data_IF_797191768980
#
_entry.id   IF_797191768980
#
_cell.length_a   1.000
_cell.length_b   1.000
_cell.length_c   1.000
_cell.angle_alpha   90.00
_cell.angle_beta   90.00
_cell.angle_gamma   90.00
#
_symmetry.space_group_name_H-M   'P 1'
#
loop_
_entity.id
_entity.type
_entity.pdbx_description
1 polymer ?
#
# COMPACT_ATOMS: atom_id res chain seq x y z
N UNK A 1 15.78 18.41 -43.51
CA UNK A 1 15.95 18.89 -42.04
C UNK A 1 16.43 17.72 -41.46
N UNK A 2 17.31 17.84 -40.91
CA UNK A 2 17.67 16.39 -40.15
C UNK A 2 17.50 16.75 -38.81
N UNK A 3 16.93 15.49 -38.32
CA UNK A 3 16.27 15.48 -36.81
C UNK A 3 17.87 14.98 -36.17
N UNK A 4 18.38 16.17 -35.21
CA UNK A 4 19.61 16.17 -34.76
C UNK A 4 18.73 15.53 -32.81
N UNK A 5 19.25 13.99 -32.94
CA UNK A 5 18.88 13.33 -32.02
C UNK A 5 20.49 13.71 -30.84
N UNK A 6 20.03 14.88 -30.01
CA UNK A 6 21.16 14.34 -28.49
C UNK A 6 21.56 13.35 -28.27
N UNK A 7 22.47 12.49 -28.60
CA UNK A 7 23.09 11.22 -27.59
C UNK A 7 22.12 10.02 -28.19
N UNK A 8 21.80 9.75 -29.01
CA UNK A 8 20.90 8.38 -29.43
C UNK A 8 20.82 7.28 -28.38
N UNK A 9 20.46 7.01 -27.62
CA UNK A 9 20.40 5.48 -27.10
C UNK A 9 20.79 4.25 -28.19
N UNK A 10 22.07 4.00 -27.29
CA UNK A 10 22.71 3.38 -28.71
C UNK A 10 22.06 1.80 -28.03
N UNK A 11 21.60 0.59 -29.11
CA UNK A 11 21.48 -0.26 -28.69
C UNK A 11 22.44 -1.40 -29.58
N UNK A 12 22.79 -2.22 -28.82
CA UNK A 12 23.73 -3.67 -29.83
C UNK A 12 22.81 -4.59 -29.01
N UNK A 13 22.37 -5.89 -30.36
CA UNK A 13 22.41 -7.00 -30.16
C UNK A 13 23.52 -7.69 -30.12
N UNK A 14 23.38 -8.59 -28.92
CA UNK A 14 24.12 -10.27 -28.87
C UNK A 14 23.36 -11.33 -28.88
N UNK A 15 23.89 -12.24 -29.15
CA UNK A 15 23.33 -13.71 -28.77
C UNK A 15 24.07 -14.35 -27.22
N UNK A 16 23.67 -14.34 -26.12
CA UNK A 16 24.20 -14.93 -24.59
C UNK A 16 23.67 -16.34 -24.67
N UNK A 17 24.89 -17.48 -24.83
CA UNK A 17 24.50 -18.99 -23.94
C UNK A 17 23.42 -18.76 -22.30
N UNK A 18 22.50 -19.40 -22.49
CA UNK A 18 21.83 -19.30 -21.50
C UNK A 18 22.50 -19.62 -20.09
N UNK A 19 23.20 -20.14 -20.02
CA UNK A 19 24.32 -20.61 -18.63
C UNK A 19 25.02 -19.29 -18.31
N UNK A 20 25.11 -18.46 -19.63
CA UNK A 20 25.74 -17.39 -18.90
C UNK A 20 25.14 -16.15 -17.98
N UNK A 21 23.34 -16.34 -18.00
CA UNK A 21 22.88 -16.07 -17.46
C UNK A 21 22.60 -16.51 -15.72
N UNK A 22 23.23 -17.65 -15.59
CA UNK A 22 23.29 -18.00 -14.33
C UNK A 22 24.82 -18.30 -13.94
N UNK A 23 25.49 -18.19 -14.59
CA UNK A 23 27.39 -17.94 -14.41
C UNK A 23 27.35 -16.81 -13.72
N UNK A 24 26.38 -15.78 -14.50
CA UNK A 24 27.01 -14.35 -14.10
C UNK A 24 25.64 -13.56 -13.48
N UNK A 25 24.79 -14.37 -12.55
CA UNK A 25 23.90 -13.92 -11.57
C UNK A 25 23.64 -12.76 -10.49
N UNK A 26 24.92 -12.74 -10.56
CA UNK A 26 25.44 -11.84 -9.59
C UNK A 26 25.80 -10.39 -10.05
N UNK A 27 26.13 -10.41 -11.27
CA UNK A 27 25.96 -8.98 -11.66
C UNK A 27 24.69 -8.36 -12.36
N UNK A 28 23.36 -9.17 -12.29
CA UNK A 28 22.10 -8.83 -12.92
C UNK A 28 21.55 -8.46 -11.64
N UNK A 29 20.52 -6.67 -12.16
CA UNK A 29 19.93 -6.52 -11.11
C UNK A 29 18.52 -6.82 -12.28
N UNK A 30 18.14 -8.14 -11.99
CA UNK A 30 16.58 -8.38 -12.20
C UNK A 30 15.64 -7.99 -12.08
N UNK A 31 15.05 -7.19 -10.87
CA UNK A 31 14.41 -6.06 -10.48
C UNK A 31 14.75 -4.56 -9.95
N UNK A 32 15.04 -4.30 -11.43
CA UNK A 32 15.30 -2.12 -10.75
C UNK A 32 14.17 -1.58 -10.37
N UNK A 33 14.44 -0.49 -9.39
CA UNK A 33 13.09 0.07 -8.69
C UNK A 33 12.16 0.35 -9.17
N UNK A 34 11.96 0.20 -10.76
CA UNK A 34 10.78 0.56 -11.50
C UNK A 34 9.98 -0.81 -11.84
N UNK A 35 10.69 -2.05 -11.45
CA UNK A 35 10.25 -3.63 -12.41
C UNK A 35 9.31 -3.62 -10.69
N UNK A 36 8.49 -4.99 -11.17
CA UNK A 36 7.63 -5.55 -10.38
C UNK A 36 8.12 -7.01 -9.89
N UNK A 37 7.74 -7.69 -8.85
CA UNK A 37 7.85 -9.28 -8.49
C UNK A 37 7.81 -9.96 -9.28
N UNK A 38 8.47 -10.85 -9.52
CA UNK A 38 8.52 -12.21 -10.46
C UNK A 38 6.70 -13.47 -10.26
N UNK A 39 6.29 -12.93 -11.63
CA UNK A 39 4.73 -13.69 -11.63
C UNK A 39 4.72 -14.97 -12.33
N UNK A 40 5.70 -15.39 -13.06
CA UNK A 40 5.37 -16.48 -13.81
C UNK A 40 5.16 -17.91 -12.85
N UNK A 41 3.94 -18.42 -13.39
CA UNK A 41 3.94 -20.05 -12.60
C UNK A 41 5.42 -21.10 -12.83
N UNK A 42 5.44 -22.12 -12.64
CA UNK A 42 6.45 -22.84 -12.85
C UNK A 42 5.97 -23.70 -14.21
N UNK A 43 4.54 -23.54 -14.84
CA UNK A 43 4.29 -24.22 -15.92
C UNK A 43 4.31 -23.53 -16.97
N UNK A 44 4.59 -22.05 -16.91
CA UNK A 44 5.36 -20.73 -18.23
C UNK A 44 6.75 -21.02 -18.10
N UNK A 45 7.61 -21.08 -16.24
CA UNK A 45 8.99 -20.94 -16.38
C UNK A 45 9.27 -22.45 -17.42
N UNK A 46 8.84 -23.86 -17.13
CA UNK A 46 8.73 -24.67 -18.12
C UNK A 46 8.42 -24.83 -19.35
N UNK A 47 7.73 -24.26 -20.08
CA UNK A 47 7.42 -23.70 -21.19
C UNK A 47 8.85 -22.99 -22.16
N UNK A 48 9.48 -21.82 -21.15
CA UNK A 48 10.82 -21.36 -21.64
C UNK A 48 11.94 -22.05 -21.98
N UNK A 49 12.08 -23.01 -20.58
CA UNK A 49 12.83 -24.10 -21.53
C UNK A 49 12.95 -25.12 -21.93
N UNK A 50 11.61 -25.49 -22.50
CA UNK A 50 11.19 -26.39 -23.84
C UNK A 50 11.40 -25.61 -24.92
N UNK A 51 11.39 -24.35 -24.49
CA UNK A 51 11.39 -23.28 -26.04
C UNK A 51 12.76 -23.47 -26.52
N UNK A 52 13.76 -22.96 -25.61
CA UNK A 52 15.47 -23.39 -25.56
C UNK A 52 15.94 -24.45 -25.96
N UNK A 53 15.47 -25.60 -25.18
CA UNK A 53 16.12 -26.95 -25.48
C UNK A 53 15.14 -27.18 -26.98
N UNK A 54 14.24 -27.14 -27.63
CA UNK A 54 13.22 -27.52 -29.23
C UNK A 54 13.76 -26.28 -29.95
N UNK A 55 14.94 -25.49 -29.59
CA UNK A 55 15.10 -24.37 -30.42
C UNK A 55 13.66 -23.47 -31.27
N UNK A 56 12.61 -23.11 -30.67
CA UNK A 56 11.40 -22.73 -30.70
C UNK A 56 12.02 -20.92 -30.39
N UNK A 57 11.24 -20.20 -31.56
CA UNK A 57 11.58 -18.52 -31.25
C UNK A 57 11.30 -18.17 -29.47
N UNK A 58 12.10 -17.36 -28.65
CA UNK A 58 12.48 -17.07 -27.62
C UNK A 58 12.65 -15.20 -27.96
N UNK A 59 11.69 -14.45 -27.81
CA UNK A 59 11.82 -13.18 -27.81
C UNK A 59 12.88 -12.26 -26.74
N UNK A 60 13.59 -11.23 -27.28
CA UNK A 60 15.23 -10.98 -27.02
C UNK A 60 14.87 -10.32 -25.18
N UNK A 61 15.95 -10.27 -24.80
CA UNK A 61 16.20 -9.46 -23.51
C UNK A 61 16.28 -8.08 -23.62
N UNK A 62 16.39 -7.13 -23.02
CA UNK A 62 16.78 -5.99 -22.83
C UNK A 62 17.75 -5.58 -21.23
N UNK A 63 18.80 -5.30 -21.78
CA UNK A 63 19.81 -4.57 -20.21
C UNK A 63 20.25 -3.41 -20.65
N UNK A 64 20.35 -2.86 -19.38
CA UNK A 64 20.92 -1.48 -19.54
C UNK A 64 22.48 -2.14 -18.75
N UNK A 65 23.76 -1.50 -19.03
CA UNK A 65 24.41 -1.81 -18.12
C UNK A 65 24.79 -0.36 -17.44
N UNK A 66 25.16 -0.48 -16.35
CA UNK A 66 24.91 0.18 -14.69
C UNK A 66 26.78 0.35 -14.19
N UNK A 67 26.80 1.45 -14.33
CA UNK A 67 28.36 1.66 -14.38
C UNK A 67 28.21 2.19 -12.63
N UNK A 68 28.73 1.45 -11.49
CA UNK A 68 28.73 2.41 -10.00
C UNK A 68 29.89 2.68 -9.85
N UNK A 69 30.12 3.92 -8.73
CA UNK A 69 31.36 3.98 -8.31
C UNK A 69 32.22 3.24 -7.88
N UNK A 70 33.62 3.11 -8.27
CA UNK A 70 35.01 2.22 -8.19
C UNK A 70 34.75 1.28 -9.44
N UNK A 71 34.39 1.43 -10.77
CA UNK A 71 33.90 0.71 -11.65
C UNK A 71 33.20 -0.79 -11.54
N UNK A 72 32.25 -0.92 -10.44
CA UNK A 72 31.48 -2.13 -10.51
C UNK A 72 30.44 -1.96 -11.76
N UNK A 73 30.36 -2.81 -12.27
CA UNK A 73 29.73 -3.16 -13.11
C UNK A 73 28.27 -4.23 -13.03
N UNK A 74 26.89 -3.45 -13.18
CA UNK A 74 25.67 -3.84 -13.12
C UNK A 74 24.90 -4.21 -14.36
N UNK A 75 24.23 -5.06 -14.65
CA UNK A 75 23.10 -5.73 -15.94
C UNK A 75 21.66 -5.61 -14.82
N UNK A 76 21.11 -3.77 -15.31
CA UNK A 76 20.00 -3.91 -15.40
C UNK A 76 19.28 -4.47 -16.09
N UNK A 77 18.21 -5.26 -15.72
CA UNK A 77 17.19 -5.63 -16.92
C UNK A 77 16.03 -4.84 -17.00
N UNK A 78 15.69 -4.50 -18.19
CA UNK A 78 15.10 -3.26 -18.45
C UNK A 78 13.83 -4.25 -19.23
N UNK A 79 13.96 -5.51 -19.56
CA UNK A 79 13.07 -6.01 -19.86
C UNK A 79 13.27 -7.81 -20.00
N UNK A 80 12.50 -8.48 -19.57
CA UNK A 80 12.80 -10.09 -19.29
C UNK A 80 13.19 -10.73 -18.34
N UNK A 81 12.57 -10.07 -17.17
CA UNK A 81 13.08 -9.98 -15.91
C UNK A 81 12.70 -11.74 -15.34
N UNK A 82 11.44 -11.76 -16.24
CA UNK A 82 11.01 -13.47 -16.12
C UNK A 82 11.60 -14.53 -16.64
N UNK A 83 11.91 -14.23 -17.96
CA UNK A 83 12.81 -15.02 -18.33
C UNK A 83 14.01 -15.21 -17.88
N UNK A 84 15.14 -14.32 -17.63
CA UNK A 84 16.26 -14.31 -16.99
C UNK A 84 15.84 -15.31 -15.78
N UNK A 85 15.52 -14.80 -14.56
CA UNK A 85 14.65 -15.83 -13.25
C UNK A 85 14.54 -17.20 -13.75
N UNK A 86 13.28 -17.30 -14.83
CA UNK A 86 13.43 -18.69 -15.41
C UNK A 86 14.44 -19.65 -15.65
N UNK A 87 15.41 -19.12 -16.15
CA UNK A 87 16.96 -19.57 -16.44
C UNK A 87 17.55 -19.88 -15.51
N UNK A 88 18.22 -18.93 -14.54
CA UNK A 88 18.50 -19.24 -13.07
C UNK A 88 18.35 -20.35 -12.23
N UNK A 89 16.86 -20.33 -12.02
CA UNK A 89 16.42 -21.37 -11.13
C UNK A 89 16.11 -22.65 -11.64
N UNK A 90 16.09 -22.84 -13.66
CA UNK A 90 16.25 -23.66 -14.17
C UNK A 90 17.92 -24.56 -13.96
N UNK A 91 18.13 -23.74 -14.19
CA UNK A 91 20.12 -24.13 -13.23
C UNK A 91 20.41 -24.60 -11.78
N UNK A 92 19.76 -24.03 -11.09
CA UNK A 92 19.74 -24.08 -10.01
C UNK A 92 18.57 -25.07 -9.75
N UNK A 93 18.43 -26.52 -10.08
CA UNK A 93 17.72 -27.26 -9.87
C UNK A 93 15.85 -26.72 -9.38
N UNK A 94 15.66 -25.49 -9.23
CA UNK A 94 14.77 -25.23 -8.82
C UNK A 94 12.85 -26.18 -9.54
N UNK A 95 12.94 -25.97 -10.51
CA UNK A 95 12.10 -27.07 -11.49
C UNK A 95 12.44 -27.83 -12.55
N UNK A 96 12.15 -28.62 -12.85
CA UNK A 96 12.00 -29.54 -14.09
C UNK A 96 11.88 -29.27 -15.01
N UNK A 97 12.66 -29.98 -16.11
CA UNK A 97 11.59 -30.01 -17.62
C UNK A 97 10.37 -30.52 -18.02
N UNK A 98 9.02 -30.02 -18.76
CA UNK A 98 8.20 -30.13 -18.40
C UNK A 98 8.38 -31.98 -18.95
N UNK A 99 7.54 -32.86 -18.57
CA UNK A 99 6.87 -34.09 -18.98
C UNK A 99 6.67 -34.69 -20.14
N UNK A 100 6.44 -34.23 -21.36
CA UNK A 100 5.86 -33.70 -22.61
C UNK A 100 6.36 -34.90 -23.53
N UNK A 101 5.10 -35.32 -24.22
CA UNK A 101 5.54 -36.47 -25.32
C UNK A 101 6.74 -35.88 -26.32
N UNK A 102 6.72 -34.76 -26.23
CA UNK A 102 7.54 -33.86 -27.44
C UNK A 102 8.93 -34.22 -27.32
N UNK A 103 9.74 -33.61 -25.97
CA UNK A 103 10.34 -34.19 -25.21
C UNK A 103 10.94 -35.18 -24.79
N UNK A 104 10.16 -36.50 -24.67
CA UNK A 104 10.40 -37.57 -24.81
C UNK A 104 10.71 -38.26 -26.14
N UNK A 105 10.35 -37.50 -27.04
CA UNK A 105 10.56 -38.25 -28.47
C UNK A 105 12.17 -37.76 -29.18
N UNK A 106 12.23 -36.48 -28.58
CA UNK A 106 13.52 -35.35 -28.89
C UNK A 106 14.75 -36.14 -28.77
N UNK A 107 15.10 -36.76 -27.73
CA UNK A 107 15.91 -37.51 -27.30
C UNK A 107 15.57 -38.81 -26.87
N UNK A 108 15.17 -39.70 -27.36
CA UNK A 108 15.05 -41.52 -27.11
C UNK A 108 16.32 -42.28 -26.62
N UNK A 109 17.42 -41.53 -26.60
CA UNK A 109 18.72 -41.89 -25.73
C UNK A 109 19.03 -41.47 -24.50
N UNK A 110 18.89 -40.42 -24.31
CA UNK A 110 18.99 -39.97 -23.19
C UNK A 110 17.93 -39.07 -22.66
N UNK A 111 16.21 -39.68 -21.76
CA UNK A 111 15.72 -39.15 -21.53
C UNK A 111 15.59 -38.17 -20.79
N UNK A 112 15.27 -36.54 -21.13
CA UNK A 112 15.25 -35.72 -20.65
C UNK A 112 13.81 -35.21 -20.02
N UNK A 113 12.99 -35.46 -20.28
CA UNK A 113 11.64 -35.31 -19.72
C UNK A 113 11.14 -35.70 -18.26
N UNK A 114 10.78 -34.20 -17.70
CA UNK A 114 10.41 -34.51 -16.18
C UNK A 114 12.35 -34.59 -15.48
N UNK A 115 13.23 -34.13 -15.52
CA UNK A 115 14.21 -34.02 -15.09
C UNK A 115 14.99 -32.86 -15.12
N UNK A 116 15.06 -32.56 -13.79
CA UNK A 116 15.95 -30.91 -13.16
C UNK A 116 17.42 -30.94 -14.43
N UNK A 117 17.93 -29.83 -13.97
CA UNK A 117 18.77 -30.20 -15.00
C UNK A 117 20.53 -30.91 -14.48
N UNK A 118 20.76 -31.12 -13.44
CA UNK A 118 21.67 -31.71 -12.77
C UNK A 118 21.04 -33.42 -12.86
N UNK A 119 20.07 -33.79 -13.29
CA UNK A 119 19.36 -35.08 -13.59
C UNK A 119 19.48 -35.58 -15.10
N UNK A 120 20.37 -34.38 -15.97
CA UNK A 120 20.49 -34.51 -17.38
C UNK A 120 21.96 -35.39 -17.41
N UNK A 121 21.71 -36.30 -18.49
CA UNK A 121 23.12 -36.47 -19.01
C UNK A 121 23.98 -35.36 -19.34
N UNK A 122 25.68 -35.33 -19.48
CA UNK A 122 26.65 -34.86 -19.79
C UNK A 122 26.49 -34.32 -20.78
N UNK A 123 26.19 -34.79 -22.14
CA UNK A 123 26.21 -34.41 -23.08
C UNK A 123 24.93 -33.41 -23.69
N UNK A 124 23.32 -33.82 -22.85
CA UNK A 124 22.25 -32.56 -22.43
C UNK A 124 22.86 -31.58 -21.94
N UNK A 125 23.74 -31.71 -20.97
CA UNK A 125 23.79 -30.79 -20.46
C UNK A 125 25.02 -29.79 -21.54
N UNK A 126 26.03 -30.15 -21.69
CA UNK A 126 26.32 -29.56 -22.71
C UNK A 126 25.82 -28.67 -23.85
N UNK A 127 25.00 -29.58 -24.19
CA UNK A 127 23.75 -29.20 -25.46
C UNK A 127 22.98 -28.13 -24.99
N UNK A 128 22.61 -27.92 -23.55
CA UNK A 128 22.14 -26.30 -23.05
C UNK A 128 23.34 -25.37 -22.64
N UNK A 129 24.13 -25.85 -22.13
CA UNK A 129 24.96 -25.11 -21.81
C UNK A 129 25.47 -23.89 -23.29
N UNK A 130 26.01 -24.39 -24.50
CA UNK A 130 26.66 -24.32 -25.50
C UNK A 130 26.27 -24.00 -26.93
N UNK A 131 24.88 -24.68 -26.72
CA UNK A 131 23.57 -24.50 -27.85
C UNK A 131 22.86 -23.51 -27.65
N UNK A 132 22.00 -23.41 -26.42
CA UNK A 132 20.49 -22.84 -26.19
C UNK A 132 21.44 -21.41 -26.44
N UNK A 133 20.89 -20.82 -26.81
CA UNK A 133 20.83 -18.90 -26.89
C UNK A 133 19.84 -18.02 -27.04
N UNK A 134 19.95 -16.50 -25.94
CA UNK A 134 19.21 -15.76 -25.84
C UNK A 134 19.62 -14.63 -26.40
N UNK A 135 18.67 -13.79 -27.24
CA UNK A 135 19.22 -12.70 -27.95
C UNK A 135 19.16 -11.25 -26.56
N UNK A 136 20.05 -10.70 -26.69
CA UNK A 136 20.29 -9.78 -25.27
C UNK A 136 20.51 -8.38 -26.63
N UNK A 137 19.64 -7.36 -25.96
CA UNK A 137 20.24 -6.19 -26.44
C UNK A 137 20.07 -5.19 -25.33
N UNK A 138 21.78 -4.76 -25.64
CA UNK A 138 22.29 -3.74 -24.52
C UNK A 138 22.07 -2.82 -25.15
N UNK A 139 21.66 -1.93 -23.52
CA UNK A 139 21.57 -0.41 -24.17
C UNK A 139 22.64 0.55 -23.44
N UNK A 140 23.24 1.07 -23.92
CA UNK A 140 24.17 2.23 -23.96
C UNK A 140 24.13 3.62 -23.83
N UNK A 141 25.07 4.29 -23.12
CA UNK A 141 24.70 5.91 -23.17
C UNK A 141 23.74 6.65 -22.24
N UNK A 142 22.99 5.71 -21.30
CA UNK A 142 22.15 5.39 -20.06
C UNK A 142 22.89 4.92 -19.09
N UNK A 143 24.21 4.73 -18.74
CA UNK A 143 25.09 4.38 -17.80
C UNK A 143 25.20 4.61 -16.16
N UNK A 144 25.19 6.01 -16.19
CA UNK A 144 24.82 6.50 -14.73
C UNK A 144 23.46 5.99 -14.17
N UNK A 145 23.04 5.52 -13.20
CA UNK A 145 21.92 5.37 -12.25
C UNK A 145 21.44 6.36 -11.77
N UNK A 146 22.68 7.10 -11.39
CA UNK A 146 21.79 8.69 -10.75
C UNK A 146 21.53 9.47 -11.60
N UNK A 147 21.86 9.65 -13.15
CA UNK A 147 21.27 10.61 -13.70
C UNK A 147 19.55 10.19 -14.01
N UNK A 148 19.16 11.50 -13.67
CA UNK A 148 17.64 11.48 -14.30
C UNK A 148 17.37 11.58 -15.38
N UNK A 149 18.09 12.33 -16.57
CA UNK A 149 17.81 11.58 -17.92
C UNK A 149 17.91 10.00 -18.07
N UNK A 150 18.75 9.03 -17.57
CA UNK A 150 18.62 8.09 -17.83
C UNK A 150 18.14 7.20 -16.93
N UNK A 151 17.50 7.44 -16.26
CA UNK A 151 16.35 6.89 -15.53
C UNK A 151 15.13 6.99 -15.96
N UNK A 152 14.92 7.78 -16.54
CA UNK A 152 13.94 8.24 -17.34
C UNK A 152 13.92 7.53 -18.89
N UNK A 153 15.09 7.42 -19.45
CA UNK A 153 14.93 6.59 -20.68
C UNK A 153 14.64 4.95 -20.72
N UNK A 154 15.86 4.64 -19.28
CA UNK A 154 15.58 2.94 -19.14
C UNK A 154 13.98 3.24 -18.53
N UNK A 155 13.07 3.78 -18.16
CA UNK A 155 11.93 3.64 -17.77
C UNK A 155 11.14 3.88 -19.05
N UNK A 156 11.15 4.64 -20.04
CA UNK A 156 10.51 4.94 -21.35
C UNK A 156 10.99 3.94 -22.51
N UNK A 157 11.91 2.83 -22.50
CA UNK A 157 12.06 1.59 -22.92
C UNK A 157 11.34 0.42 -22.09
N UNK A 158 11.03 0.23 -20.83
CA UNK A 158 10.12 -0.53 -20.48
C UNK A 158 9.29 -0.42 -20.90
N UNK A 159 8.12 1.04 -20.74
CA UNK A 159 7.06 1.03 -20.92
C UNK A 159 6.98 0.98 -22.63
N UNK A 160 7.73 0.94 -23.54
CA UNK A 160 7.16 0.29 -25.00
C UNK A 160 7.51 -0.93 -25.03
N UNK A 161 8.42 -1.80 -24.26
CA UNK A 161 7.94 -2.86 -24.97
C UNK A 161 7.18 -3.72 -24.13
N UNK A 162 6.61 -3.48 -23.30
CA UNK A 162 5.46 -3.87 -22.62
C UNK A 162 3.90 -3.19 -22.66
N UNK A 163 4.04 -2.82 -24.32
CA UNK A 163 2.67 -2.75 -25.30
C UNK A 163 2.19 -4.40 -25.33
N UNK A 164 2.46 -4.63 -25.84
CA UNK A 164 2.28 -6.42 -26.02
C UNK A 164 1.84 -7.04 -24.67
N UNK A 165 1.50 -6.95 -23.42
CA UNK A 165 1.43 -7.34 -22.32
C UNK A 165 0.82 -5.76 -21.23
N UNK A 166 -0.59 -5.89 -21.28
CA UNK A 166 -1.32 -4.47 -20.44
C UNK A 166 -0.76 -4.72 -19.15
N UNK A 167 0.04 -3.52 -18.54
CA UNK A 167 0.44 -3.19 -17.63
C UNK A 167 -0.91 -2.40 -16.88
N UNK A 168 -1.53 -2.94 -15.79
CA UNK A 168 -2.16 -1.68 -15.05
C UNK A 168 -1.56 -0.34 -14.65
N UNK A 169 -2.54 0.71 -14.30
CA UNK A 169 -2.46 1.71 -14.25
C UNK A 169 -1.52 2.03 -12.87
N UNK A 170 -0.99 1.39 -11.60
CA UNK A 170 -0.61 0.83 -10.94
C UNK A 170 0.93 0.52 -10.99
N UNK A 171 1.19 -0.30 -12.20
CA UNK A 171 2.34 -0.67 -12.79
C UNK A 171 3.20 0.38 -13.22
N UNK A 172 2.36 1.10 -14.06
CA UNK A 172 2.46 2.34 -14.92
C UNK A 172 3.06 3.08 -13.59
N UNK A 173 1.93 3.67 -12.69
CA UNK A 173 2.49 4.59 -12.03
C UNK A 173 3.81 4.68 -11.37
N UNK A 174 4.25 3.25 -10.83
CA UNK A 174 5.64 2.51 -9.75
C UNK A 174 6.56 3.22 -10.68
N UNK A 175 6.87 3.03 -12.03
CA UNK A 175 7.98 3.36 -12.61
C UNK A 175 8.18 4.64 -12.93
N UNK A 176 7.40 5.86 -12.29
CA UNK A 176 8.17 7.28 -11.90
C UNK A 176 8.84 7.56 -10.57
N UNK A 177 9.70 7.01 -10.93
CA UNK A 177 10.73 6.99 -9.95
C UNK A 177 11.69 8.09 -9.46
N UNK A 178 10.92 9.30 -10.22
CA UNK A 178 11.22 10.94 -9.25
C UNK A 178 9.87 11.11 -9.09
N UNK A 179 8.95 10.76 -8.48
CA UNK A 179 7.71 10.67 -8.46
C UNK A 179 7.89 10.48 -6.59
N UNK A 180 7.77 11.56 -5.35
CA UNK A 180 7.74 11.55 -4.59
C UNK A 180 6.73 11.28 -3.57
N UNK A 181 5.80 11.05 -4.36
CA UNK A 181 4.61 10.08 -3.96
C UNK A 181 5.00 8.72 -3.91
N UNK A 182 5.14 8.72 -4.97
CA UNK A 182 6.06 6.80 -5.36
C UNK A 182 6.33 6.57 -4.78
N UNK A 183 7.50 7.29 -4.12
CA UNK A 183 8.71 6.51 -2.96
C UNK A 183 8.46 6.53 -1.81
N UNK A 184 6.95 7.78 -1.35
CA UNK A 184 6.87 7.42 -0.09
C UNK A 184 5.84 6.04 -0.11
N UNK A 185 4.57 5.50 -1.26
CA UNK A 185 4.27 4.90 -1.31
C UNK A 185 5.07 3.02 -1.29
N UNK A 186 6.24 3.33 -2.15
CA UNK A 186 6.83 2.11 -2.29
C UNK A 186 7.21 1.43 -1.23
N UNK A 187 8.39 2.97 -0.20
CA UNK A 187 8.77 2.56 0.95
C UNK A 187 7.62 1.95 2.09
N UNK A 188 6.53 2.49 2.10
CA UNK A 188 5.81 2.29 2.80
C UNK A 188 4.72 0.65 2.81
N UNK A 189 4.39 0.41 1.98
CA UNK A 189 3.46 -0.44 1.50
C UNK A 189 3.75 -1.63 0.71
N UNK A 190 5.13 -1.53 0.21
CA UNK A 190 5.86 -2.63 -0.73
C UNK A 190 6.03 -3.60 -0.07
N UNK A 191 6.40 -4.84 -0.42
CA UNK A 191 7.22 -6.20 0.53
C UNK A 191 8.64 -6.20 0.44
N UNK A 192 8.69 -5.46 -0.65
CA UNK A 192 10.35 -5.39 -1.42
C UNK A 192 10.75 -3.97 -1.32
N UNK A 193 12.21 -3.96 -1.31
CA UNK A 193 13.17 -2.73 -1.37
C UNK A 193 14.06 -2.83 -2.27
N UNK A 194 15.33 -1.93 -2.57
CA UNK A 194 15.84 -1.32 -3.53
C UNK A 194 17.24 -0.89 -2.81
N UNK A 195 17.90 -1.84 -2.24
CA UNK A 195 19.58 -0.77 -2.43
C UNK A 195 20.16 0.04 -3.31
N UNK A 196 20.11 1.14 -3.29
CA UNK A 196 20.45 2.27 -4.30
C UNK A 196 22.16 2.24 -3.92
N UNK A 197 22.69 2.16 -2.24
CA UNK A 197 24.54 1.66 -2.18
C UNK A 197 24.88 0.69 -3.18
N UNK A 198 24.25 -0.62 -3.02
CA UNK A 198 24.97 -1.61 -4.05
C UNK A 198 24.53 -2.29 -4.96
N UNK A 199 23.32 -1.02 -5.06
CA UNK A 199 22.47 -1.12 -6.44
C UNK A 199 22.09 -2.88 -6.64
N UNK A 200 21.07 -3.20 -5.70
CA UNK A 200 20.80 -4.35 -5.97
C UNK A 200 19.35 -4.73 -5.17
N UNK A 201 17.97 -5.54 -5.58
CA UNK A 201 16.98 -5.50 -5.24
C UNK A 201 17.39 -6.76 -4.47
N UNK A 202 16.52 -6.38 -3.25
CA UNK A 202 15.85 -7.07 -1.69
C UNK A 202 14.58 -7.64 -2.08
N UNK A 203 14.59 -8.63 -1.45
CA UNK A 203 13.67 -9.44 -0.95
C UNK A 203 12.30 -9.36 0.51
N UNK A 204 13.23 -8.38 0.88
CA UNK A 204 12.06 -7.27 2.18
C UNK A 204 12.08 -5.95 2.25
N UNK A 205 11.08 -5.88 2.78
CA UNK A 205 11.81 -4.25 2.94
C UNK A 205 11.06 -3.67 4.61
N UNK A 206 12.71 -3.23 5.30
CA UNK A 206 12.56 -3.05 6.45
C UNK A 206 11.56 -1.76 6.82
N UNK A 207 11.11 -0.73 5.89
CA UNK A 207 10.45 0.31 6.01
C UNK A 207 8.76 0.13 5.87
N UNK A 208 8.30 -1.20 5.62
CA UNK A 208 6.96 -1.88 4.98
C UNK A 208 6.09 -1.59 6.34
N UNK A 209 4.94 -0.58 6.44
CA UNK A 209 4.43 -0.14 7.49
C UNK A 209 3.32 -1.49 7.66
N UNK A 210 3.22 -2.29 8.91
CA UNK A 210 3.03 -3.20 9.44
C UNK A 210 1.14 -3.50 9.36
N UNK A 211 0.62 -2.14 8.84
CA UNK A 211 -1.24 -2.64 8.42
C UNK A 211 -1.02 -3.52 6.68
N UNK A 212 0.06 -3.68 6.40
CA UNK A 212 0.07 -4.10 5.23
C UNK A 212 0.43 -5.54 4.92
N UNK A 213 1.05 -5.91 6.32
CA UNK A 213 0.94 -7.51 6.99
C UNK A 213 0.05 -7.93 7.17
N UNK A 214 -1.21 -7.29 7.64
CA UNK A 214 -2.29 -7.76 8.08
C UNK A 214 -3.48 -8.10 7.00
N UNK A 215 -3.04 -7.27 5.89
CA UNK A 215 -3.88 -7.64 4.56
C UNK A 215 -3.82 -8.99 3.96
N UNK A 216 -4.79 -10.35 3.90
CA UNK A 216 -5.25 -11.49 3.15
C UNK A 216 -5.10 -10.75 1.82
N UNK A 217 -3.87 -9.81 1.18
CA UNK A 217 -3.85 -9.67 -0.32
C UNK A 217 -2.59 -9.47 -0.50
N UNK A 218 -2.19 -9.92 -1.60
CA UNK A 218 -0.94 -10.66 -3.07
C UNK A 218 -0.98 -8.70 -2.82
N UNK A 219 0.43 -8.39 -2.96
CA UNK A 219 1.01 -7.54 -3.97
C UNK A 219 2.01 -7.59 -5.21
N UNK A 220 1.88 -8.81 -5.91
CA UNK A 220 2.40 -9.92 -7.06
C UNK A 220 2.32 -8.24 -7.96
N UNK A 221 1.06 -7.75 -8.42
CA UNK A 221 0.37 -6.67 -9.40
C UNK A 221 0.50 -5.21 -8.42
N UNK A 222 1.29 -5.35 -7.22
CA UNK A 222 1.35 -3.31 -6.76
C UNK A 222 0.04 -3.56 -5.90
N UNK A 223 -0.64 -4.24 -5.74
CA UNK A 223 -2.21 -3.76 -5.18
C UNK A 223 -2.02 -3.03 -4.04
N UNK A 224 -1.38 -3.67 -3.20
CA UNK A 224 -0.94 -2.67 -1.84
C UNK A 224 -0.86 -1.17 -2.03
N UNK A 225 0.54 -0.99 -3.13
CA UNK A 225 0.60 0.30 -2.94
C UNK A 225 -0.66 1.08 -3.88
N UNK A 226 -1.60 0.44 -4.36
CA UNK A 226 -2.79 0.94 -5.30
C UNK A 226 -3.57 1.24 -4.27
N UNK A 227 -3.83 0.57 -3.18
CA UNK A 227 -4.51 0.77 -1.73
C UNK A 227 -4.17 2.10 -1.17
N UNK A 228 -2.30 2.30 -0.89
CA UNK A 228 -2.13 3.25 -0.35
C UNK A 228 -2.30 4.66 -0.77
N UNK A 229 -1.95 4.47 -2.31
CA UNK A 229 -2.23 5.79 -3.41
C UNK A 229 -3.62 6.44 -3.01
N UNK A 230 -4.64 5.40 -2.41
CA UNK A 230 -5.88 5.87 -2.68
C UNK A 230 -6.22 5.91 -1.15
N UNK A 231 -6.02 5.72 -0.16
CA UNK A 231 -5.68 6.36 1.38
C UNK A 231 -5.10 7.77 1.30
N UNK A 232 -4.28 8.13 0.50
CA UNK A 232 -3.65 9.31 0.35
C UNK A 232 -4.92 10.32 -0.49
N UNK A 233 -5.64 9.89 -1.68
CA UNK A 233 -6.69 10.78 -2.00
C UNK A 233 -7.70 10.81 -1.07
N UNK A 234 -8.33 9.88 -0.66
CA UNK A 234 -9.31 9.99 1.11
C UNK A 234 -8.81 10.99 1.96
N UNK A 235 -7.31 11.15 2.08
CA UNK A 235 -6.50 12.14 2.91
C UNK A 235 -6.87 13.84 2.33
N UNK A 236 -6.38 13.91 1.41
CA UNK A 236 -6.45 15.17 0.35
C UNK A 236 -8.19 15.76 0.22
N UNK A 237 -8.97 14.83 -0.03
CA UNK A 237 -9.93 15.27 0.23
C UNK A 237 -10.96 15.14 1.16
N UNK A 238 -10.60 15.14 1.76
CA UNK A 238 -11.17 14.51 3.30
C UNK A 238 -12.13 13.86 3.70
N UNK A 239 -11.98 12.59 3.08
CA UNK A 239 -13.47 11.87 3.22
C UNK A 239 -13.54 10.89 1.97
N UNK A 240 -14.34 10.43 1.82
CA UNK A 240 -15.11 9.11 0.36
C UNK A 240 -15.00 10.57 -0.58
N UNK A 241 -14.01 9.91 -1.52
CA UNK A 241 -13.80 10.87 -2.75
C UNK A 241 -13.66 9.63 -4.04
N UNK A 242 -13.74 10.18 -5.10
CA UNK A 242 -12.96 9.57 -6.31
C UNK A 242 -11.84 8.97 -6.34
N UNK A 243 -11.54 7.68 -6.27
CA UNK A 243 -10.37 7.20 -6.37
C UNK A 243 -9.75 6.28 -7.36
N UNK A 244 -10.41 6.72 -8.68
CA UNK A 244 -10.10 6.53 -10.06
C UNK A 244 -8.93 5.93 -10.05
N UNK A 245 -8.05 5.20 -10.77
CA UNK A 245 -6.98 4.74 -11.61
C UNK A 245 -6.02 6.11 -12.17
N UNK A 246 -7.21 6.89 -12.36
CA UNK A 246 -7.29 7.98 -13.33
C UNK A 246 -6.54 9.12 -12.03
N UNK A 247 -7.57 9.19 -11.33
CA UNK A 247 -6.82 10.03 -10.20
C UNK A 247 -5.49 9.72 -9.81
N UNK A 248 -5.40 8.34 -9.16
CA UNK A 248 -4.16 7.66 -8.72
C UNK A 248 -2.98 8.11 -9.64
N UNK A 249 -3.35 8.29 -11.20
CA UNK A 249 -2.13 8.66 -12.07
C UNK A 249 -1.79 10.29 -12.10
N UNK A 250 -2.60 11.06 -11.69
CA UNK A 250 -2.31 12.49 -11.17
C UNK A 250 -2.18 12.65 -9.82
N UNK A 251 -2.26 12.19 -9.00
CA UNK A 251 -1.30 11.85 -7.62
C UNK A 251 -0.42 11.98 -8.03
N UNK A 252 0.39 10.21 -8.33
CA UNK A 252 2.02 10.36 -9.32
C UNK A 252 2.43 11.20 -9.70
N UNK A 253 1.50 11.72 -10.67
CA UNK A 253 2.38 12.97 -11.65
C UNK A 253 2.64 14.04 -10.61
N UNK A 254 2.34 14.10 -9.51
CA UNK A 254 2.06 15.37 -9.07
C UNK A 254 1.28 16.06 -8.93
N UNK A 255 0.31 16.21 -10.17
CA UNK A 255 -0.77 17.49 -10.40
C UNK A 255 -1.69 17.58 -9.55
N UNK A 256 -2.00 17.19 -8.29
CA UNK A 256 -2.81 17.70 -6.91
C UNK A 256 -2.22 19.29 -6.53
N UNK A 257 -2.99 19.82 -5.95
CA UNK A 257 -2.76 21.56 -5.37
C UNK A 257 -1.10 21.62 -4.41
N UNK A 258 -0.33 22.06 -4.60
CA UNK A 258 0.75 21.84 -3.70
C UNK A 258 1.83 20.65 -3.72
N UNK A 259 1.36 19.83 -4.52
CA UNK A 259 2.54 18.53 -4.96
C UNK A 259 3.19 18.84 -5.97
N UNK A 260 4.46 18.81 -5.85
CA UNK A 260 5.49 18.88 -6.74
C UNK A 260 6.38 17.79 -7.03
N UNK A 261 7.54 17.88 -7.95
CA UNK A 261 8.53 16.17 -8.07
C UNK A 261 9.61 16.94 -7.55
N UNK A 262 9.78 18.20 -7.19
CA UNK A 262 10.80 18.96 -6.77
C UNK A 262 11.47 18.66 -5.19
N UNK A 263 10.06 17.88 -4.27
CA UNK A 263 10.40 17.92 -2.70
C UNK A 263 10.47 16.45 -2.82
N UNK A 264 11.43 16.34 -1.64
CA UNK A 264 12.43 15.16 -1.17
C UNK A 264 11.29 14.02 -0.20
N UNK A 265 11.85 12.93 0.22
CA UNK A 265 10.80 12.19 0.68
C UNK A 265 10.30 12.75 1.89
N UNK A 266 11.18 13.23 2.73
CA UNK A 266 11.19 14.03 4.21
C UNK A 266 10.31 14.61 4.13
N UNK A 267 10.51 15.93 3.19
CA UNK A 267 9.76 16.68 3.04
C UNK A 267 7.93 16.19 2.99
N UNK A 268 7.81 15.52 1.83
CA UNK A 268 6.51 14.97 1.64
C UNK A 268 6.48 13.87 2.32
N UNK A 269 6.44 13.90 3.54
CA UNK A 269 6.12 13.15 4.78
C UNK A 269 5.35 14.11 5.46
N UNK A 270 6.13 15.50 6.00
CA UNK A 270 5.27 16.43 6.80
C UNK A 270 4.56 16.82 6.25
N UNK A 271 3.84 16.77 5.12
CA UNK A 271 2.47 17.05 4.24
C UNK A 271 1.47 16.77 5.46
N UNK A 272 0.38 17.53 6.02
CA UNK A 272 -0.81 17.28 7.04
C UNK A 272 -1.72 16.16 6.39
N UNK A 273 -1.70 15.93 5.01
CA UNK A 273 -2.36 14.44 4.31
C UNK A 273 -1.65 13.51 4.52
N UNK A 274 -0.57 13.70 4.25
CA UNK A 274 0.66 11.97 4.52
C UNK A 274 0.59 12.18 6.07
N UNK A 275 0.88 13.01 6.89
CA UNK A 275 0.70 12.91 8.10
C UNK A 275 -0.43 12.04 8.99
N UNK A 276 -2.09 12.66 8.15
CA UNK A 276 -3.21 11.76 8.62
C UNK A 276 -3.04 10.16 8.07
N UNK A 277 -2.47 9.92 6.82
CA UNK A 277 -2.37 8.48 6.71
C UNK A 277 -1.52 7.86 7.19
N UNK A 278 -0.54 8.43 7.44
CA UNK A 278 0.25 7.38 8.80
C UNK A 278 -0.55 7.18 10.38
N UNK A 279 -0.72 8.02 10.64
CA UNK A 279 -1.69 7.83 11.83
C UNK A 279 -3.07 7.07 11.34
N UNK A 280 -3.88 7.03 10.36
CA UNK A 280 -4.90 5.98 9.98
C UNK A 280 -4.38 4.51 9.67
N UNK A 281 -2.87 4.06 9.18
CA UNK A 281 -2.35 3.53 9.16
C UNK A 281 -1.78 2.65 10.68
N UNK A 282 -1.36 3.35 11.55
CA UNK A 282 -1.04 3.19 12.76
C UNK A 282 -2.22 3.03 13.63
N UNK A 283 -3.08 3.67 13.41
CA UNK A 283 -4.95 3.04 13.89
C UNK A 283 -5.62 2.03 13.68
N UNK A 284 -5.59 1.51 12.39
CA UNK A 284 -6.00 0.22 11.79
C UNK A 284 -4.93 -0.88 11.75
N UNK A 285 -3.75 -0.69 12.27
CA UNK A 285 -2.85 -1.68 13.21
C UNK A 285 -3.21 -1.88 14.09
N UNK A 286 -3.28 -1.19 15.21
CA UNK A 286 -3.61 -1.10 16.29
C UNK A 286 -5.04 -1.50 16.72
N UNK A 287 -6.02 -1.34 16.05
CA UNK A 287 -7.24 -1.66 16.18
C UNK A 287 -7.20 -3.26 15.39
N UNK A 288 -6.35 -3.83 14.67
CA UNK A 288 -6.43 -4.92 14.05
C UNK A 288 -5.30 -6.19 14.57
N UNK A 289 -4.19 -5.87 15.40
CA UNK A 289 -3.06 -6.07 15.30
C UNK A 289 -3.10 -7.64 16.58
N UNK A 290 -4.25 -7.07 17.80
CA UNK A 290 -4.14 -8.62 18.65
C UNK A 290 -5.65 -8.71 18.77
N UNK A 291 -5.86 -9.30 17.33
CA UNK A 291 -7.52 -9.92 17.40
C UNK A 291 -7.29 -11.20 16.41
N UNK A 292 -8.51 -12.00 17.03
CA UNK A 292 -8.90 -13.51 16.58
C UNK A 292 -9.15 -13.20 15.25
N UNK A 293 -9.64 -12.14 14.82
CA UNK A 293 -9.96 -12.41 13.53
C UNK A 293 -8.60 -12.70 12.55
N UNK A 294 -7.41 -13.06 13.03
CA UNK A 294 -6.58 -13.06 12.08
C UNK A 294 -6.62 -14.67 11.89
N UNK A 295 -6.00 -15.14 10.52
CA UNK A 295 -6.13 -16.29 10.46
C UNK A 295 -4.63 -16.91 10.50
N UNK A 296 -4.66 -17.88 9.76
CA UNK A 296 -3.01 -18.62 10.56
C UNK A 296 -1.78 -17.67 10.14
N UNK A 297 -1.70 -17.12 9.03
CA UNK A 297 -0.57 -16.37 8.86
C UNK A 297 -0.53 -15.51 8.87
N UNK A 298 -1.41 -14.92 9.98
CA UNK A 298 -1.51 -13.50 10.87
C UNK A 298 -2.08 -12.27 10.13
N UNK A 299 -3.26 -12.76 9.08
CA UNK A 299 -3.97 -11.89 7.96
C UNK A 299 -4.87 -11.79 8.55
N UNK A 300 -5.29 -10.55 8.05
CA UNK A 300 -7.20 -10.25 8.21
C UNK A 300 -7.53 -11.18 6.63
N UNK A 301 -9.11 -12.07 6.90
CA UNK A 301 -9.67 -12.26 5.80
C UNK A 301 -10.25 -11.74 5.38
N UNK A 302 -10.94 -11.09 5.71
CA UNK A 302 -12.15 -9.63 4.95
C UNK A 302 -11.04 -8.30 4.81
N UNK A 303 -10.05 -8.02 4.65
CA UNK A 303 -8.66 -7.24 4.37
C UNK A 303 -8.65 -7.64 2.97
N UNK A 304 -9.47 -8.33 2.15
CA UNK A 304 -8.64 -9.17 0.53
C UNK A 304 -9.25 -8.41 -0.43
N UNK A 305 -10.13 -7.30 -0.57
CA UNK A 305 -11.29 -6.75 -1.61
C UNK A 305 -11.20 -5.33 -0.96
N UNK A 306 -10.32 -4.58 -2.25
CA UNK A 306 -9.73 -3.12 -2.73
C UNK A 306 -10.94 -2.45 -2.00
N UNK A 307 -12.21 -2.23 -2.84
CA UNK A 307 -13.24 -1.34 -2.71
C UNK A 307 -13.90 -1.52 -0.70
N UNK A 308 -14.01 -2.80 -0.29
CA UNK A 308 -14.44 -3.07 1.04
C UNK A 308 -13.59 -2.58 2.03
N UNK A 309 -11.63 -2.68 2.12
CA UNK A 309 -11.16 -1.90 2.63
C UNK A 309 -11.51 -0.44 2.64
N UNK A 310 -11.41 -0.09 1.26
CA UNK A 310 -11.64 1.37 0.91
C UNK A 310 -12.78 1.97 1.66
N UNK A 311 -13.88 1.16 2.16
CA UNK A 311 -14.99 1.92 2.50
C UNK A 311 -15.24 1.52 4.28
N UNK A 312 -14.21 0.36 4.85
CA UNK A 312 -13.46 0.18 6.18
C UNK A 312 -12.68 1.39 6.64
N UNK A 313 -11.99 1.94 5.46
CA UNK A 313 -10.86 2.71 5.64
C UNK A 313 -11.78 4.40 5.96
N UNK A 314 -12.58 4.24 5.48
CA UNK A 314 -13.68 5.53 5.29
C UNK A 314 -14.37 5.92 6.24
N UNK A 315 -14.84 4.63 6.93
CA UNK A 315 -15.32 4.29 8.14
C UNK A 315 -14.70 4.80 9.44
N UNK A 316 -13.81 4.12 9.66
CA UNK A 316 -12.96 4.69 10.63
C UNK A 316 -12.22 5.64 10.75
N UNK A 317 -11.75 6.67 9.51
CA UNK A 317 -11.58 7.88 9.43
C UNK A 317 -12.71 9.09 9.78
N UNK A 318 -13.89 8.31 9.71
CA UNK A 318 -14.74 9.42 10.10
C UNK A 318 -15.26 9.20 11.58
N UNK A 319 -14.96 8.41 12.28
CA UNK A 319 -14.91 8.26 13.72
C UNK A 319 -13.74 8.79 14.38
N UNK A 320 -12.40 8.63 13.67
CA UNK A 320 -11.07 8.73 14.46
C UNK A 320 -11.28 10.28 13.85
N UNK A 321 -11.52 11.02 13.06
CA UNK A 321 -11.18 12.43 12.54
C UNK A 321 -12.46 13.47 12.84
N UNK A 322 -13.95 12.81 12.50
CA UNK A 322 -15.20 13.07 13.08
C UNK A 322 -14.95 13.41 14.78
N UNK A 323 -15.97 14.55 14.98
CA UNK A 323 -16.45 14.68 16.33
C UNK A 323 -17.07 13.71 17.13
N UNK A 324 -16.29 12.67 17.50
CA UNK A 324 -16.60 11.20 18.10
C UNK A 324 -16.04 10.93 19.03
N UNK A 325 -16.25 10.30 20.28
CA UNK A 325 -15.66 9.49 21.65
C UNK A 325 -14.77 8.14 21.43
N UNK A 326 -14.60 8.12 19.95
CA UNK A 326 -14.23 7.07 19.17
C UNK A 326 -12.23 6.77 19.81
N UNK A 327 -12.16 5.78 20.65
CA UNK A 327 -11.20 5.37 21.26
C UNK A 327 -10.87 3.60 21.48
N UNK A 328 -10.03 3.63 22.32
CA UNK A 328 -8.97 1.98 22.42
C UNK A 328 -10.49 1.13 23.58
N UNK A 329 -11.71 2.20 23.55
CA UNK A 329 -12.88 1.37 24.22
C UNK A 329 -13.64 0.96 23.71
N UNK A 330 -13.98 1.59 22.17
CA UNK A 330 -14.34 0.90 21.55
C UNK A 330 -14.34 0.47 20.35
N UNK A 331 -13.06 -0.27 20.36
CA UNK A 331 -12.43 -0.77 19.14
C UNK A 331 -13.18 -2.34 18.72
N UNK A 332 -13.61 -3.22 20.33
CA UNK A 332 -14.15 -4.33 19.53
C UNK A 332 -15.47 -3.95 19.19
N UNK A 333 -16.29 -3.21 19.22
CA UNK A 333 -17.51 -2.71 18.33
C UNK A 333 -17.26 -2.74 17.24
N UNK A 334 -15.99 -2.12 16.83
CA UNK A 334 -16.06 -1.94 15.29
C UNK A 334 -15.29 -3.01 14.70
N UNK A 335 -14.55 -4.39 15.31
CA UNK A 335 -14.18 -4.65 14.63
C UNK A 335 -15.36 -6.21 14.91
N UNK A 336 -16.38 -6.40 15.67
CA UNK A 336 -17.36 -7.14 15.64
C UNK A 336 -18.59 -6.73 14.29
N UNK A 337 -18.80 -5.50 14.34
CA UNK A 337 -19.38 -5.11 13.21
C UNK A 337 -18.40 -5.52 11.83
N UNK A 338 -17.38 -4.74 11.87
CA UNK A 338 -16.79 -5.45 10.69
C UNK A 338 -16.55 -7.22 10.22
N UNK A 339 -16.13 -7.66 11.28
CA UNK A 339 -16.56 -9.60 11.16
C UNK A 339 -17.92 -9.68 10.77
N UNK A 340 -18.82 -9.20 11.56
CA UNK A 340 -20.24 -9.74 11.47
C UNK A 340 -20.68 -8.70 9.58
N UNK A 341 -20.38 -7.68 9.32
CA UNK A 341 -20.50 -6.95 7.74
C UNK A 341 -19.57 -7.79 6.77
N UNK A 342 -18.75 -8.89 6.97
CA UNK A 342 -17.88 -9.59 5.93
C UNK A 342 -18.60 -10.83 6.27
N UNK A 343 -19.39 -11.30 6.69
CA UNK A 343 -20.07 -12.51 6.85
C UNK A 343 -20.86 -12.53 6.13
N UNK A 344 -21.51 -11.20 6.22
CA UNK A 344 -22.99 -10.90 5.33
C UNK A 344 -22.22 -10.91 4.19
N UNK A 345 -21.11 -10.07 3.74
CA UNK A 345 -21.21 -9.77 2.27
C UNK A 345 -20.45 -11.39 1.41
N UNK A 346 -20.01 -12.10 2.66
CA UNK A 346 -19.47 -13.43 1.50
C UNK A 346 -20.72 -13.96 1.50
N UNK A 347 -21.59 -13.89 2.26
CA UNK A 347 -23.47 -15.05 1.58
C UNK A 347 -24.11 -14.21 0.54
N UNK A 348 -24.31 -15.22 -0.94
CA UNK A 348 -25.42 -15.04 -1.91
C UNK A 348 -26.41 -14.47 -1.25
N UNK A 349 -27.04 -13.47 -0.58
CA UNK A 349 -28.35 -13.19 -0.66
C UNK A 349 -29.27 -12.45 -1.41
N UNK A 350 -30.13 -12.79 -2.00
CA UNK A 350 -30.63 -11.88 -3.53
C UNK A 350 -32.04 -11.09 -2.33
N UNK A 351 -32.26 -11.10 -1.17
CA UNK A 351 -33.31 -10.63 -0.79
C UNK A 351 -32.71 -9.44 -0.06
N UNK A 352 -31.46 -9.38 0.67
CA UNK A 352 -30.42 -7.96 0.75
C UNK A 352 -30.33 -7.21 -0.15
N UNK A 353 -31.19 -6.22 0.06
CA UNK A 353 -31.50 -5.11 -0.89
C UNK A 353 -30.40 -4.36 -0.74
N UNK A 354 -30.12 -4.16 0.77
CA UNK A 354 -28.48 -3.30 1.22
C UNK A 354 -26.97 -3.98 0.50
N UNK A 355 -26.91 -5.22 0.92
CA UNK A 355 -25.38 -5.63 0.39
C UNK A 355 -25.14 -5.62 -1.00
N UNK A 356 -26.37 -6.00 -1.67
CA UNK A 356 -26.72 -6.10 -3.27
C UNK A 356 -26.03 -4.91 -3.74
N UNK A 357 -27.31 -3.57 -2.78
CA UNK A 357 -26.09 -2.25 -3.60
C UNK A 357 -24.89 -2.30 -3.44
N UNK A 358 -24.08 -2.54 -2.08
CA UNK A 358 -23.06 -2.41 -1.59
C UNK A 358 -22.05 -3.12 -2.44
N UNK A 359 -22.28 -4.54 -2.61
CA UNK A 359 -21.98 -5.30 -3.94
C UNK A 359 -21.09 -4.78 -5.61
N UNK A 360 -22.75 -4.07 -5.99
CA UNK A 360 -22.87 -3.89 -7.06
C UNK A 360 -22.09 -2.16 -7.09
N UNK A 361 -22.15 -1.45 -5.95
CA UNK A 361 -21.16 -0.18 -6.21
C UNK A 361 -19.61 -0.58 -6.07
N UNK A 362 -19.52 -1.39 -6.72
CA UNK A 362 -18.01 -1.74 -6.85
C UNK A 362 -16.95 -0.81 -7.59
N UNK A 363 -17.17 0.23 -8.17
CA UNK A 363 -16.36 1.03 -9.04
C UNK A 363 -15.75 2.20 -8.28
N UNK A 364 -14.47 2.66 -8.63
CA UNK A 364 -14.25 3.61 -7.41
C UNK A 364 -14.46 5.36 -8.01
N UNK A 365 -15.47 5.54 -8.55
CA UNK A 365 -15.53 6.67 -9.01
C UNK A 365 -16.89 7.36 -7.67
N UNK A 366 -17.28 8.41 -8.12
CA UNK A 366 -17.32 9.58 -6.59
C UNK A 366 -18.89 8.76 -6.20
N UNK A 367 -19.24 9.06 -6.74
CA UNK A 367 -20.66 8.30 -6.90
C UNK A 367 -20.79 6.88 -6.10
N UNK A 368 -20.28 5.58 -6.65
CA UNK A 368 -19.99 4.71 -5.83
C UNK A 368 -19.44 4.17 -4.70
N UNK A 369 -18.42 5.15 -4.67
CA UNK A 369 -17.66 5.43 -3.38
C UNK A 369 -18.62 5.96 -2.58
N UNK A 370 -19.11 7.17 -2.77
CA UNK A 370 -20.52 7.84 -1.82
C UNK A 370 -21.05 6.62 -1.66
N UNK A 371 -21.81 5.92 -2.40
CA UNK A 371 -22.66 4.81 -1.97
C UNK A 371 -22.65 3.95 -0.84
N UNK A 372 -21.12 3.45 -0.95
CA UNK A 372 -20.52 2.10 -0.16
C UNK A 372 -20.26 3.13 1.55
N UNK A 373 -19.93 4.23 1.42
CA UNK A 373 -19.61 4.61 2.58
C UNK A 373 -20.69 4.64 3.27
N UNK A 374 -21.83 5.24 2.49
CA UNK A 374 -23.62 5.85 3.13
C UNK A 374 -24.14 4.50 3.50
N UNK A 375 -23.89 3.49 2.95
CA UNK A 375 -24.67 2.26 3.11
C UNK A 375 -23.83 1.79 4.52
N UNK A 376 -22.14 1.55 4.49
CA UNK A 376 -21.29 0.96 5.48
C UNK A 376 -21.53 1.33 6.67
N UNK A 377 -21.93 3.14 6.66
CA UNK A 377 -22.04 3.85 7.90
C UNK A 377 -23.20 3.81 8.77
N UNK A 378 -24.28 3.58 7.73
CA UNK A 378 -26.01 3.89 8.59
C UNK A 378 -26.24 2.15 9.00
N UNK A 379 -25.84 1.55 8.19
CA UNK A 379 -25.21 -0.21 9.03
C UNK A 379 -24.55 -0.24 10.16
N UNK A 380 -23.43 0.31 10.32
CA UNK A 380 -21.84 0.69 11.57
C UNK A 380 -23.43 1.62 13.04
N UNK A 381 -23.80 2.56 12.37
CA UNK A 381 -24.87 2.99 13.57
C UNK A 381 -26.24 2.32 14.28
N UNK A 382 -26.62 1.51 12.79
CA UNK A 382 -27.77 0.78 13.36
C UNK A 382 -27.71 -0.82 14.57
N UNK A 383 -25.70 -1.08 14.58
CA UNK A 383 -25.84 -1.57 15.67
C UNK A 383 -25.96 -0.85 17.03
N UNK A 384 -25.98 0.17 17.03
CA UNK A 384 -26.31 1.15 18.17
C UNK A 384 -25.09 1.09 19.11
N UNK A 385 -23.56 1.67 18.44
CA UNK A 385 -23.03 1.61 19.50
C UNK A 385 -22.46 2.37 20.06
N UNK A 386 -21.59 1.97 21.33
CA UNK A 386 -21.71 3.41 22.64
C UNK A 386 -20.20 4.24 22.18
N UNK A 387 -20.61 4.72 21.22
CA UNK A 387 -19.87 5.90 20.12
C UNK A 387 -21.18 6.89 20.05
N UNK A 388 -20.42 8.23 20.55
CA UNK A 388 -21.57 9.29 20.94
C UNK A 388 -20.65 10.30 19.98
N UNK A 389 -21.72 11.63 19.03
CA UNK A 389 -21.10 12.49 18.91
C UNK A 389 -20.45 13.31 19.73
N UNK A 390 -19.69 13.90 20.38
CA UNK A 390 -18.88 14.72 21.33
C UNK A 390 -18.87 16.08 20.93
N UNK A 391 -19.61 16.82 21.74
CA UNK A 391 -20.19 18.44 21.53
C UNK A 391 -19.30 19.01 21.35
N UNK A 392 -19.16 19.82 19.89
CA UNK A 392 -19.05 20.39 19.23
C UNK A 392 -18.60 21.72 20.20
N UNK A 393 -19.50 21.83 20.75
CA UNK A 393 -18.78 23.00 21.76
C UNK A 393 -17.90 22.82 23.34
N UNK A 394 -16.73 23.34 23.43
CA UNK A 394 -16.14 22.74 24.53
C UNK A 394 -16.40 24.18 25.65
N UNK A 395 -16.66 24.78 25.49
CA UNK A 395 -16.78 26.09 26.56
C UNK A 395 -18.39 26.46 26.52
N UNK A 396 -18.76 26.75 27.94
CA UNK A 396 -20.24 26.88 27.92
C UNK A 396 -20.53 28.42 27.59
N UNK A 397 -21.29 28.78 26.87
CA UNK A 397 -21.72 30.01 26.21
C UNK A 397 -21.87 30.86 27.40
N UNK A 398 -21.58 32.63 26.99
CA UNK A 398 -21.67 33.44 28.19
C UNK A 398 -23.01 33.49 29.24
N UNK A 399 -24.02 33.14 28.17
CA UNK A 399 -25.34 33.03 28.74
C UNK A 399 -25.77 31.99 29.52
N UNK A 400 -24.85 30.56 29.55
CA UNK A 400 -25.15 29.27 30.59
C UNK A 400 -24.16 29.50 31.08
N UNK A 401 -23.17 30.02 31.36
CA UNK A 401 -22.45 30.68 32.64
C UNK A 401 -22.71 31.74 33.76
N UNK A 402 -23.79 32.53 33.08
CA UNK A 402 -24.16 33.70 34.08
C UNK A 402 -25.23 33.08 34.98
N UNK A 403 -25.81 31.94 33.84
CA UNK A 403 -27.16 30.95 34.74
C UNK A 403 -26.78 29.99 35.42
N UNK A 404 -25.83 29.20 35.25
CA UNK A 404 -25.04 28.29 36.23
C UNK A 404 -24.56 29.29 37.14
N UNK A 405 -23.93 30.00 36.86
CA UNK A 405 -23.13 30.88 38.21
C UNK A 405 -24.22 31.47 39.32
N UNK A 406 -25.70 31.47 38.96
CA UNK A 406 -26.58 32.27 39.67
C UNK A 406 -27.53 30.90 40.69
N UNK A 407 -27.77 30.14 39.19
CA UNK A 407 -28.27 28.95 39.90
C UNK A 407 -27.56 27.62 41.10
N UNK A 408 -26.46 27.79 40.75
CA UNK A 408 -25.12 27.14 42.01
C UNK A 408 -25.45 27.90 43.29
N UNK A 409 -25.99 29.06 43.23
CA UNK A 409 -25.80 29.74 44.92
C UNK A 409 -24.40 30.47 44.57
N UNK A 410 -23.38 30.56 43.65
CA UNK A 410 -22.31 30.40 43.60
C UNK A 410 -21.27 29.77 44.62
N UNK A 411 -21.54 28.48 44.45
CA UNK A 411 -21.02 27.56 45.45
C UNK A 411 -19.84 26.32 44.25
N UNK A 412 -18.93 26.46 44.72
CA UNK A 412 -18.07 25.17 44.55
C UNK A 412 -18.62 24.05 44.52
N UNK A 413 -18.93 23.24 43.64
CA UNK A 413 -19.95 21.73 44.10
C UNK A 413 -18.65 20.63 44.67
N UNK A 414 -17.80 20.60 44.59
CA UNK A 414 -16.48 20.20 44.65
C UNK A 414 -16.11 20.46 46.17
N UNK A 415 -16.22 21.63 46.78
CA UNK A 415 -15.78 21.99 47.79
C UNK A 415 -17.23 21.52 48.73
N UNK A 416 -18.41 21.51 48.40
CA UNK A 416 -19.51 21.94 48.94
C UNK A 416 -19.23 20.07 49.58
N UNK A 417 -19.20 19.01 48.37
CA UNK A 417 -18.78 17.38 48.64
C UNK A 417 -17.71 16.72 49.62
N UNK A 418 -16.81 18.14 49.88
CA UNK A 418 -15.95 17.78 50.91
C UNK A 418 -16.42 18.89 52.03
N UNK A 419 -17.07 18.87 52.05
CA UNK A 419 -17.73 19.08 53.27
C UNK A 419 -17.66 20.67 53.69
N UNK A 420 -17.21 21.22 53.15
CA UNK A 420 -16.42 23.01 53.63
C UNK A 420 -18.06 23.65 53.36
N UNK A 421 -17.94 24.94 54.50
CA UNK A 421 -19.31 25.51 54.96
C UNK A 421 -19.69 26.10 53.35
N UNK A 422 -20.55 27.00 53.33
CA UNK A 422 -20.95 27.85 52.50
C UNK A 422 -20.25 28.77 52.10
N UNK A 423 -19.68 29.52 53.47
CA UNK A 423 -18.59 30.93 53.10
C UNK A 423 -17.58 30.36 52.36
N UNK A 424 -16.57 28.93 52.51
CA UNK A 424 -15.91 28.54 52.21
C UNK A 424 -15.91 28.06 51.04
N UNK A 425 -17.12 27.83 50.40
CA UNK A 425 -17.33 27.20 49.53
C UNK A 425 -17.73 27.59 47.92
N UNK A 426 -18.17 29.75 48.70
CA UNK A 426 -18.34 30.23 47.76
C UNK A 426 -17.29 30.71 46.49
N UNK A 427 -17.91 31.26 45.44
CA UNK A 427 -17.16 31.37 44.25
C UNK A 427 -17.23 32.99 44.02
N UNK A 428 -16.52 33.85 43.54
CA UNK A 428 -16.77 34.85 42.75
C UNK A 428 -16.52 35.08 41.15
N UNK A 429 -17.17 36.29 40.72
CA UNK A 429 -17.91 36.29 39.37
C UNK A 429 -16.12 36.18 38.86
N UNK A 430 -15.55 36.84 39.06
CA UNK A 430 -14.02 37.03 38.33
C UNK A 430 -13.35 35.93 38.57
N UNK A 431 -13.41 34.94 39.48
CA UNK A 431 -12.53 33.99 40.46
C UNK A 431 -13.56 32.55 40.01
N UNK A 432 -13.80 31.93 39.09
CA UNK A 432 -14.55 30.71 39.08
C UNK A 432 -14.43 29.84 37.63
N UNK A 433 -14.55 28.91 37.81
CA UNK A 433 -14.39 27.68 36.46
C UNK A 433 -16.16 27.28 36.14
N UNK A 434 -16.69 27.31 34.58
CA UNK A 434 -17.57 26.27 34.30
C UNK A 434 -16.61 24.98 33.95
N UNK A 435 -16.89 23.73 34.70
CA UNK A 435 -16.69 22.67 34.28
C UNK A 435 -17.99 21.20 34.30
N UNK A 436 -17.37 20.36 33.31
CA UNK A 436 -18.21 19.53 32.74
C UNK A 436 -18.28 18.55 34.12
N UNK A 437 -19.23 17.74 34.44
CA UNK A 437 -19.52 16.86 35.33
C UNK A 437 -19.41 15.48 34.69
N UNK A 438 -19.60 15.22 33.77
CA UNK A 438 -18.77 14.09 32.83
C UNK A 438 -17.93 14.98 31.80
N UNK A 439 -16.83 14.28 32.04
CA UNK A 439 -15.94 15.02 30.84
C UNK A 439 -16.12 15.17 29.46
N UNK A 440 -15.96 15.97 29.11
CA UNK A 440 -16.04 16.77 27.60
C UNK A 440 -15.32 15.54 26.66
N UNK A 441 -14.06 14.96 27.60
CA UNK A 441 -13.53 13.80 26.39
C UNK A 441 -13.74 12.67 26.89
N UNK A 442 -14.99 12.31 27.17
CA UNK A 442 -15.99 11.20 27.64
C UNK A 442 -16.92 11.37 26.74
N UNK A 443 -17.00 11.99 26.10
CA UNK A 443 -19.01 12.43 25.63
C UNK A 443 -19.53 13.23 26.31
N UNK A 444 -19.26 14.26 27.27
CA UNK A 444 -19.77 14.65 28.01
C UNK A 444 -20.23 16.10 27.10
N UNK A 445 -21.86 16.66 27.23
CA UNK A 445 -22.13 17.63 26.69
C UNK A 445 -22.26 18.94 27.14
N UNK A 446 -21.67 20.14 26.69
CA UNK A 446 -21.98 21.62 27.12
C UNK A 446 -23.19 21.86 27.44
N UNK A 447 -24.14 21.47 27.95
CA UNK A 447 -25.86 21.82 28.54
C UNK A 447 -25.23 21.92 30.15
N UNK A 448 -26.46 23.08 30.11
CA UNK A 448 -26.73 23.01 31.74
C UNK A 448 -26.58 22.42 33.01
N UNK A 449 -26.75 20.78 32.67
CA UNK A 449 -27.48 20.00 32.94
C UNK A 449 -25.81 19.53 33.83
N UNK A 450 -24.90 19.11 32.45
CA UNK A 450 -23.51 18.24 32.73
C UNK A 450 -22.72 19.15 33.20
N UNK A 451 -23.31 21.11 33.94
CA UNK A 451 -22.59 21.84 33.85
C UNK A 451 -22.48 21.84 35.46
N UNK A 452 -21.03 22.50 36.07
CA UNK A 452 -21.00 22.78 37.21
C UNK A 452 -19.87 23.81 37.20
N UNK A 453 -20.00 24.44 39.00
CA UNK A 453 -19.79 25.51 39.30
C UNK A 453 -18.14 24.83 39.96
N UNK A 454 -16.90 24.98 39.93
CA UNK A 454 -15.63 24.97 40.96
C UNK A 454 -15.10 25.94 40.84
N UNK A 455 -14.16 26.14 42.00
CA UNK A 455 -13.46 27.20 42.20
C UNK A 455 -11.55 27.10 41.58
N UNK A 456 -10.95 27.81 41.43
CA UNK A 456 -9.65 27.68 40.21
C UNK A 456 -8.98 26.94 41.31
N UNK A 457 -9.22 26.16 42.55
CA UNK A 457 -8.11 25.01 43.05
C UNK A 457 -8.75 23.62 42.69
N UNK A 458 -10.02 23.55 42.36
CA UNK A 458 -10.43 22.58 41.80
C UNK A 458 -10.33 21.98 40.50
N UNK A 459 -10.62 22.82 39.60
CA UNK A 459 -10.11 23.46 38.40
C UNK A 459 -8.95 23.34 37.65
N UNK A 460 -7.76 23.40 38.66
CA UNK A 460 -6.56 23.10 38.40
C UNK A 460 -6.35 21.52 38.48
N UNK A 461 -6.94 20.63 39.70
CA UNK A 461 -6.80 19.46 40.55
C UNK A 461 -7.32 18.43 39.48
N UNK A 462 -8.17 18.27 38.14
CA UNK A 462 -8.13 17.99 37.09
C UNK A 462 -7.54 17.95 35.87
#
# INVERSE_FOLDING_TARGET
MAIYVDDPLNSNDEDWDISKFHSDSEYFVKRPPYQRKTVWDTGKKKELIDSFVRQLYVPPVVIRQVVLDGNDLRLEVVDGQQRITAIQEFFEDEFSLPDSPELRELNPEHEIAGKRYSELSEDVQEYIDSQCSLKVIKLRGIDDPDDKRHQELATKVFWRLQQGEHLTNIEKNHSKTYSPVRNFIVRTADDISFDRENYESRNDNPNRHEFFTLLARNNDRLQQLSLLARFILIEIDEGPTKVTGKEVTKLFDCKREGFTVHEDLEEFKQRDEIQRVQRMLDLLTELYRDTDLKNGNGEIEFLNKEYFILSLYSLIRELEYGDYNFGRDNYDEVRDFTEEWFKRFEVEDTDDSEMLQFKEARQQNRGAVNKRHYILENAFWETEPDIQETDSQRAFSRAQRIKLFIESDRICEMCAEEGKTEEEAKVSWSNWDADHIEEHSQGGQTVLENARVLCPHHNRSR
#
